data_IF_653068612532
#
_entry.id   IF_653068612532
#
_cell.length_a   1.000
_cell.length_b   1.000
_cell.length_c   1.000
_cell.angle_alpha   90.00
_cell.angle_beta   90.00
_cell.angle_gamma   90.00
#
_symmetry.space_group_name_H-M   'P 1'
#
loop_
_entity.id
_entity.type
_entity.pdbx_description
1 polymer ?
#
# COMPACT_ATOMS: atom_id res chain seq x y z
N UNK A 1 22.60 -8.53 -3.91
CA UNK A 1 23.08 -9.38 -2.86
C UNK A 1 23.80 -9.03 -1.83
N UNK A 2 22.70 -8.59 -0.43
CA UNK A 2 23.76 -7.50 0.56
C UNK A 2 24.54 -8.80 1.42
N UNK A 3 25.74 -8.95 1.56
CA UNK A 3 26.42 -9.74 2.71
C UNK A 3 26.35 -9.15 3.81
N UNK A 4 24.92 -9.82 4.90
CA UNK A 4 25.19 -9.43 6.19
C UNK A 4 26.55 -9.35 7.26
N UNK A 5 27.18 -8.84 7.53
CA UNK A 5 28.38 -9.17 7.76
C UNK A 5 28.05 -9.57 9.29
N UNK A 6 28.51 -11.09 9.92
CA UNK A 6 28.55 -11.22 10.50
C UNK A 6 28.08 -13.04 11.18
N UNK A 7 27.94 -13.97 9.67
CA UNK A 7 26.78 -14.98 10.21
C UNK A 7 28.57 -15.69 9.40
N UNK A 8 28.86 -16.69 10.51
CA UNK A 8 29.90 -17.67 10.26
C UNK A 8 29.29 -18.86 9.28
N UNK A 9 29.96 -18.97 8.11
CA UNK A 9 29.22 -19.90 7.27
C UNK A 9 30.32 -21.01 7.32
N UNK A 10 30.25 -22.08 7.35
CA UNK A 10 31.10 -23.53 7.07
C UNK A 10 31.54 -23.40 6.19
N UNK A 11 32.62 -23.15 5.52
CA UNK A 11 32.64 -23.80 4.19
C UNK A 11 32.76 -25.49 3.96
N UNK A 12 32.07 -26.00 3.26
CA UNK A 12 32.55 -28.01 3.54
C UNK A 12 32.85 -28.12 2.18
N UNK A 13 34.13 -29.23 1.62
CA UNK A 13 34.35 -29.70 0.13
C UNK A 13 33.17 -29.61 -0.44
N UNK A 14 31.87 -30.07 -0.40
CA UNK A 14 30.12 -29.78 -0.96
C UNK A 14 30.01 -28.44 -1.56
N UNK A 15 30.23 -27.35 -0.54
CA UNK A 15 30.01 -25.68 -0.73
C UNK A 15 29.96 -25.01 0.39
N UNK A 16 29.22 -24.09 0.60
CA UNK A 16 28.12 -23.10 1.89
C UNK A 16 26.51 -23.67 1.28
N UNK A 17 26.07 -23.70 2.36
CA UNK A 17 24.76 -23.56 2.15
C UNK A 17 24.54 -22.06 3.01
N UNK A 18 23.82 -21.23 2.10
CA UNK A 18 23.60 -20.07 1.97
C UNK A 18 21.54 -19.79 1.92
N UNK A 19 21.23 -19.24 3.45
CA UNK A 19 20.29 -18.99 3.02
C UNK A 19 19.91 -17.14 2.44
N UNK A 20 19.08 -17.14 1.38
CA UNK A 20 19.01 -15.70 0.73
C UNK A 20 17.36 -15.40 0.95
N UNK A 21 17.38 -14.55 1.48
CA UNK A 21 16.10 -13.36 1.67
C UNK A 21 15.90 -12.82 0.50
N UNK A 22 14.76 -13.09 -0.13
CA UNK A 22 14.27 -12.41 -1.18
C UNK A 22 13.18 -11.04 -0.52
N UNK A 23 13.42 -9.79 -1.08
CA UNK A 23 12.59 -8.39 -0.13
C UNK A 23 12.19 -8.10 -1.78
N UNK A 24 10.54 -7.74 -1.46
CA UNK A 24 10.20 -6.93 -2.64
C UNK A 24 11.05 -6.30 -2.96
N UNK A 25 10.91 -5.19 -4.46
CA UNK A 25 11.20 -3.59 -4.47
C UNK A 25 10.34 -2.90 -4.34
N UNK A 26 9.32 -3.24 -3.95
CA UNK A 26 7.90 -1.64 -4.18
C UNK A 26 7.09 -2.16 -2.72
N UNK A 27 6.77 -0.88 -2.65
CA UNK A 27 5.17 -0.97 -1.38
C UNK A 27 3.93 -1.37 -2.05
N UNK A 28 3.19 -1.96 -1.05
CA UNK A 28 1.53 -1.67 -1.59
C UNK A 28 1.18 -0.66 -0.46
N UNK A 29 0.19 -0.41 -1.44
CA UNK A 29 -1.49 0.87 -1.24
C UNK A 29 -2.43 0.04 -0.93
N UNK A 30 -2.81 -0.10 -0.13
CA UNK A 30 -4.77 -0.63 0.13
C UNK A 30 -5.83 0.43 0.50
N UNK A 31 -6.68 0.48 -0.26
CA UNK A 31 -7.62 1.39 0.30
C UNK A 31 -8.85 0.51 0.84
N UNK A 32 -9.50 1.12 1.98
CA UNK A 32 -10.51 0.10 3.00
C UNK A 32 -11.69 1.18 2.80
N UNK A 33 -12.88 0.95 2.60
CA UNK A 33 -14.08 1.52 3.08
C UNK A 33 -15.08 0.96 4.24
N UNK A 34 -14.71 1.47 5.52
CA UNK A 34 -15.02 0.73 6.52
C UNK A 34 -16.57 2.09 7.18
N UNK A 35 -17.27 2.95 5.93
CA UNK A 35 -18.35 3.29 6.19
C UNK A 35 -19.35 3.15 5.75
N UNK A 36 -20.17 2.70 5.62
CA UNK A 36 -21.24 1.66 5.75
C UNK A 36 -22.22 2.55 4.82
N UNK A 37 -22.76 3.48 4.90
CA UNK A 37 -23.58 4.26 3.91
C UNK A 37 -22.35 5.19 2.62
N UNK A 38 -21.39 4.56 1.80
CA UNK A 38 -20.21 4.78 1.27
C UNK A 38 -19.98 3.85 0.52
N UNK A 39 -19.90 4.73 -1.17
CA UNK A 39 -19.34 3.87 -2.15
C UNK A 39 -18.17 4.78 -2.53
N UNK A 40 -16.91 3.72 -2.44
CA UNK A 40 -15.72 4.43 -3.43
C UNK A 40 -15.89 3.94 -4.92
N UNK A 41 -15.60 5.32 -5.36
CA UNK A 41 -16.08 5.32 -6.58
C UNK A 41 -14.70 5.59 -7.72
N UNK A 42 -13.37 6.10 -7.30
CA UNK A 42 -12.71 6.23 -7.95
C UNK A 42 -11.55 6.52 -6.85
N UNK A 43 -9.96 6.49 -7.59
CA UNK A 43 -9.07 6.40 -6.73
C UNK A 43 -7.64 6.75 -7.81
N UNK A 44 -7.09 7.65 -7.64
CA UNK A 44 -5.36 7.89 -7.88
C UNK A 44 -4.57 8.36 -7.19
N UNK A 45 -3.70 8.12 -7.68
CA UNK A 45 -2.56 8.25 -6.88
C UNK A 45 -1.42 9.47 -7.74
N UNK A 46 -1.03 10.50 -7.27
CA UNK A 46 -0.95 11.74 -7.65
C UNK A 46 0.98 11.99 -7.06
N UNK A 47 2.00 12.07 -7.98
CA UNK A 47 3.26 12.66 -7.31
C UNK A 47 4.03 10.97 -6.68
N UNK A 48 3.24 10.22 -7.24
CA UNK A 48 4.47 8.62 -6.93
C UNK A 48 5.70 8.57 -7.95
N UNK A 49 6.61 8.11 -7.61
CA UNK A 49 8.04 7.81 -8.41
C UNK A 49 7.86 6.66 -9.40
N UNK A 50 8.56 7.03 -10.18
CA UNK A 50 7.95 6.20 -11.58
C UNK A 50 9.16 5.16 -11.83
N UNK A 51 10.50 5.00 -10.99
CA UNK A 51 11.59 3.97 -10.72
C UNK A 51 12.01 4.20 -9.65
N UNK A 52 12.93 2.76 -9.14
CA UNK A 52 13.27 2.67 -7.87
C UNK A 52 14.94 1.65 -8.31
N UNK A 53 15.76 1.40 -7.08
CA UNK A 53 16.98 0.72 -7.26
C UNK A 53 16.39 -0.38 -7.32
N UNK A 54 16.58 -1.80 -8.11
CA UNK A 54 16.79 -3.27 -7.68
C UNK A 54 16.85 -3.58 -6.03
N UNK A 55 18.36 -3.04 -6.49
CA UNK A 55 19.06 -3.55 -5.27
C UNK A 55 19.17 -2.24 -3.92
N UNK A 56 18.89 -2.64 -2.79
CA UNK A 56 19.11 -1.73 -1.68
C UNK A 56 20.66 -1.17 -1.66
N UNK A 57 20.80 0.20 -2.11
CA UNK A 57 21.93 0.65 -1.86
C UNK A 57 22.85 0.60 -0.40
N UNK A 58 23.72 1.69 -0.08
CA UNK A 58 24.47 1.31 1.24
C UNK A 58 23.42 1.61 2.50
N UNK A 59 23.16 1.10 3.68
CA UNK A 59 22.35 1.64 4.68
C UNK A 59 21.99 2.78 5.30
N UNK A 60 23.01 3.79 4.69
CA UNK A 60 22.79 5.29 5.22
C UNK A 60 21.67 5.72 4.87
N UNK A 61 20.70 5.45 3.59
CA UNK A 61 19.53 6.29 3.15
C UNK A 61 18.88 5.06 3.14
N UNK A 62 17.11 5.53 3.85
CA UNK A 62 16.30 4.39 3.84
C UNK A 62 15.66 4.08 2.73
N UNK A 63 15.76 4.81 1.38
CA UNK A 63 15.06 4.99 0.32
C UNK A 63 15.94 4.81 -0.90
N UNK A 64 15.30 3.93 -2.06
CA UNK A 64 16.65 3.98 -2.87
C UNK A 64 16.07 3.85 -4.19
N UNK A 65 15.54 5.80 -4.52
CA UNK A 65 15.40 5.74 -5.52
C UNK A 65 16.46 6.47 -6.70
N UNK A 66 16.34 6.50 -8.02
CA UNK A 66 17.65 7.08 -8.98
C UNK A 66 17.37 8.75 -8.45
N UNK A 67 17.94 10.14 -8.61
CA UNK A 67 18.17 10.93 -8.48
C UNK A 67 17.25 11.49 -9.74
N UNK A 68 17.47 11.34 -10.62
CA UNK A 68 16.46 11.61 -12.48
C UNK A 68 14.97 10.68 -11.86
N UNK A 69 14.50 10.28 -10.73
CA UNK A 69 13.29 9.65 -10.36
C UNK A 69 12.52 10.81 -11.15
N UNK A 70 11.50 10.40 -12.18
CA UNK A 70 10.11 11.45 -12.99
C UNK A 70 9.18 10.85 -11.96
N UNK A 71 8.04 12.07 -11.77
CA UNK A 71 6.60 11.97 -11.12
C UNK A 71 5.59 11.56 -11.67
N UNK A 72 4.41 10.84 -11.64
CA UNK A 72 3.19 9.90 -12.42
C UNK A 72 2.21 10.24 -11.52
N UNK A 73 1.62 9.99 -12.21
CA UNK A 73 0.23 9.83 -11.63
C UNK A 73 -0.64 7.94 -11.81
N UNK A 74 -0.77 7.40 -11.06
CA UNK A 74 -1.36 6.08 -11.06
C UNK A 74 -2.52 6.78 -10.84
N UNK A 75 -3.01 5.71 -11.62
CA UNK A 75 -4.65 5.42 -11.80
C UNK A 75 -5.15 4.13 -12.29
N UNK A 76 -6.35 3.60 -11.78
CA UNK A 76 -6.91 2.37 -12.19
C UNK A 76 -6.56 2.17 -13.04
N UNK A 77 -6.34 0.50 -13.57
CA UNK A 77 -6.12 0.02 -15.13
C UNK A 77 -7.76 0.18 -15.18
N UNK A 78 -7.91 -0.26 -16.80
CA UNK A 78 -9.02 -0.06 -17.61
C UNK A 78 -9.79 -0.82 -17.29
N UNK A 79 -9.99 -2.05 -16.74
CA UNK A 79 -10.66 -2.98 -16.47
C UNK A 79 -11.79 -3.12 -15.29
N UNK A 80 -10.09 -1.98 -13.89
CA UNK A 80 -10.75 -1.41 -12.93
C UNK A 80 -11.52 -0.29 -13.05
N UNK A 81 -11.34 0.46 -13.66
CA UNK A 81 -12.48 1.92 -13.66
C UNK A 81 -13.46 1.34 -13.90
N UNK A 82 -14.54 0.97 -14.57
CA UNK A 82 -15.64 0.15 -14.24
C UNK A 82 -16.47 -0.44 -13.16
N UNK A 83 -15.69 -0.66 -12.52
CA UNK A 83 -15.65 -1.59 -11.42
C UNK A 83 -15.73 -0.67 -10.00
N UNK A 84 -14.87 0.55 -10.04
CA UNK A 84 -15.00 1.12 -9.18
C UNK A 84 -16.07 2.51 -9.33
N UNK A 85 -16.40 2.50 -10.59
CA UNK A 85 -17.47 3.48 -11.04
C UNK A 85 -18.91 2.50 -10.61
N UNK A 86 -18.69 1.49 -10.88
CA UNK A 86 -20.20 0.93 -10.12
C UNK A 86 -20.47 0.88 -8.84
N UNK A 87 -19.28 1.39 -7.83
CA UNK A 87 -18.70 1.30 -6.31
C UNK A 87 -18.34 0.07 -5.56
N UNK A 88 -17.81 0.24 -4.93
CA UNK A 88 -17.12 -0.26 -3.58
C UNK A 88 -17.56 -0.28 -2.39
N UNK A 89 -18.16 -0.97 -1.99
CA UNK A 89 -18.98 -1.20 -1.10
C UNK A 89 -18.22 -1.37 0.58
N UNK A 90 -18.82 -1.24 1.59
CA UNK A 90 -18.37 -1.02 2.67
C UNK A 90 -17.88 -2.56 3.29
N UNK A 91 -16.85 -2.39 4.26
CA UNK A 91 -16.31 -3.84 4.70
C UNK A 91 -16.02 -3.71 6.40
N UNK A 92 -16.69 -4.71 6.70
CA UNK A 92 -16.37 -4.59 8.11
C UNK A 92 -15.28 -4.37 8.76
N UNK A 93 -15.03 -3.55 9.66
CA UNK A 93 -14.28 -3.01 10.38
C UNK A 93 -14.22 -4.23 11.94
N UNK A 94 -12.91 -3.89 12.45
CA UNK A 94 -12.52 -4.52 13.54
C UNK A 94 -11.90 -6.11 13.75
N UNK A 95 -11.65 -6.42 12.73
CA UNK A 95 -10.92 -7.65 12.39
C UNK A 95 -9.59 -7.16 11.89
N UNK A 96 -8.54 -7.83 12.66
CA UNK A 96 -6.62 -7.49 11.51
C UNK A 96 -7.47 -7.56 10.55
N UNK A 97 -6.44 -7.09 8.89
CA UNK A 97 -6.52 -7.22 7.72
C UNK A 97 -6.08 -8.14 7.51
N UNK A 98 -6.22 -9.57 7.07
CA UNK A 98 -5.75 -10.54 7.23
C UNK A 98 -5.55 -10.40 5.29
N UNK A 99 -4.30 -10.94 5.27
CA UNK A 99 -4.12 -11.64 3.72
C UNK A 99 -4.99 -11.58 2.62
N UNK A 100 -6.26 -12.66 2.63
CA UNK A 100 -7.79 -13.11 2.42
C UNK A 100 -8.39 -11.75 2.20
N UNK A 101 -8.22 -10.68 2.96
CA UNK A 101 -9.26 -9.18 2.81
C UNK A 101 -8.49 -8.27 1.79
N UNK A 102 -6.63 -8.42 2.10
CA UNK A 102 -5.87 -7.30 0.69
C UNK A 102 -6.35 -8.39 -0.11
N UNK A 103 -6.57 -9.33 -0.77
CA UNK A 103 -6.62 -10.17 -2.30
C UNK A 103 -8.05 -9.83 -2.68
N UNK A 104 -9.02 -9.66 -1.64
CA UNK A 104 -10.40 -9.03 -2.21
C UNK A 104 -10.17 -7.44 -2.93
N UNK A 105 -9.15 -6.67 -2.32
CA UNK A 105 -9.15 -5.47 -2.49
C UNK A 105 -8.56 -4.77 -4.30
N UNK A 106 -8.23 -6.04 -4.49
CA UNK A 106 -7.82 -6.20 -6.26
C UNK A 106 -8.17 -4.35 -7.02
N UNK A 107 -9.19 -4.10 -6.71
CA UNK A 107 -9.47 -2.47 -7.39
C UNK A 107 -9.28 -1.53 -6.61
N UNK A 108 -8.88 -1.28 -5.60
CA UNK A 108 -8.08 -0.38 -4.70
C UNK A 108 -7.32 -0.36 -4.45
N UNK A 109 -5.82 -0.77 -4.94
CA UNK A 109 -4.67 -1.40 -4.40
C UNK A 109 -3.39 -0.99 -5.46
N UNK A 110 -2.53 -0.31 -5.05
CA UNK A 110 -1.45 -0.14 -5.67
C UNK A 110 0.01 -0.53 -4.99
N UNK A 111 0.19 -0.05 -6.57
CA UNK A 111 2.35 -0.89 -5.82
C UNK A 111 3.03 0.73 -5.90
N UNK A 112 3.91 1.28 -5.14
CA UNK A 112 4.69 1.95 -5.05
C UNK A 112 6.47 1.93 -5.26
N UNK A 113 7.28 2.11 -5.67
CA UNK A 113 8.70 2.42 -5.77
C UNK A 113 8.82 3.17 -4.29
N UNK A 114 9.90 2.74 -4.32
CA UNK A 114 10.35 3.89 -2.97
C UNK A 114 10.38 5.52 -2.98
N UNK A 115 10.17 6.14 -2.36
CA UNK A 115 10.37 7.15 -2.54
C UNK A 115 10.42 8.11 -1.02
N UNK A 116 11.82 8.95 -1.42
CA UNK A 116 11.84 9.83 -0.19
C UNK A 116 11.10 11.05 0.06
N UNK A 117 9.93 11.46 1.59
CA UNK A 117 9.26 12.38 1.33
C UNK A 117 9.61 13.06 2.70
N UNK A 118 9.52 14.36 2.40
CA UNK A 118 10.48 15.53 3.23
C UNK A 118 9.27 16.13 3.44
N UNK A 119 8.49 16.87 2.34
CA UNK A 119 7.22 17.50 2.54
C UNK A 119 6.19 17.42 1.61
N UNK A 120 5.22 17.99 1.67
CA UNK A 120 4.26 17.45 0.76
C UNK A 120 4.06 17.53 -0.91
N UNK A 121 4.96 18.46 -0.97
CA UNK A 121 5.46 18.78 -2.78
C UNK A 121 6.08 17.44 -2.83
N UNK A 122 6.73 16.53 -1.97
CA UNK A 122 7.72 15.27 -2.57
C UNK A 122 6.71 14.68 -1.94
N UNK A 123 5.72 14.40 -0.97
CA UNK A 123 4.52 13.34 -0.85
C UNK A 123 3.59 12.70 -2.01
N UNK A 124 3.70 11.34 -2.18
CA UNK A 124 2.34 11.09 -3.05
C UNK A 124 0.99 11.28 -2.28
N UNK A 125 -0.03 11.76 -3.26
CA UNK A 125 -1.28 12.06 -2.25
C UNK A 125 -2.60 11.01 -3.38
N UNK A 126 -2.71 10.73 -2.28
CA UNK A 126 -3.78 9.29 -2.76
C UNK A 126 -5.54 9.91 -2.88
N UNK A 127 -5.75 10.37 -3.70
CA UNK A 127 -7.00 10.76 -3.94
C UNK A 127 -8.16 9.85 -4.12
N UNK A 128 -8.99 9.72 -3.14
CA UNK A 128 -10.08 8.76 -3.05
C UNK A 128 -11.74 9.75 -3.65
N UNK A 129 -12.09 9.67 -4.63
CA UNK A 129 -13.56 9.47 -4.73
C UNK A 129 -14.72 9.16 -4.33
N UNK A 130 -15.87 9.20 -3.52
CA UNK A 130 -16.78 8.46 -3.32
C UNK A 130 -18.07 9.22 -3.28
N UNK A 131 -19.43 8.60 -3.11
CA UNK A 131 -20.50 8.83 -2.80
C UNK A 131 -21.35 8.47 -1.79
N UNK A 132 -21.87 9.09 -1.03
CA UNK A 132 -22.37 8.79 0.24
C UNK A 132 -23.47 9.15 0.37
N UNK A 133 -24.53 7.90 0.83
CA UNK A 133 -25.52 7.75 1.19
C UNK A 133 -26.17 8.97 2.14
N UNK A 134 -26.97 9.64 2.62
CA UNK A 134 -26.83 10.58 3.83
C UNK A 134 -28.37 10.83 3.48
N UNK A 135 -29.36 10.34 5.21
CA UNK A 135 -30.54 10.64 5.16
C UNK A 135 -30.67 9.80 6.53
N UNK A 136 -32.40 10.15 7.01
CA UNK A 136 -32.48 9.24 7.70
C UNK A 136 -33.43 8.28 7.45
N UNK A 137 -33.13 7.34 6.31
CA UNK A 137 -33.94 5.96 5.70
C UNK A 137 -35.29 6.66 5.32
N UNK A 138 -35.66 7.58 5.22
CA UNK A 138 -37.16 8.15 4.72
C UNK A 138 -36.72 9.02 3.33
N UNK A 139 -35.74 10.04 3.36
CA UNK A 139 -35.30 10.76 2.37
C UNK A 139 -33.82 10.74 2.34
N UNK A 140 -33.13 9.87 1.17
CA UNK A 140 -31.40 9.54 1.19
C UNK A 140 -31.51 10.35 0.28
N UNK A 141 -30.26 11.03 0.10
CA UNK A 141 -29.67 11.87 -1.05
C UNK A 141 -28.39 11.36 -0.82
N UNK A 142 -27.96 10.83 -2.39
CA UNK A 142 -26.30 11.05 -2.80
C UNK A 142 -25.60 12.28 -2.89
N UNK A 143 -24.29 12.17 -2.26
CA UNK A 143 -23.65 12.87 -2.20
C UNK A 143 -22.04 12.57 -2.47
N UNK A 144 -21.48 13.50 -3.64
CA UNK A 144 -20.33 12.84 -3.90
C UNK A 144 -19.74 13.50 -3.01
N UNK A 145 -18.42 12.86 -2.53
CA UNK A 145 -17.10 13.27 -2.15
C UNK A 145 -15.74 12.98 -2.66
N UNK A 146 -14.58 13.57 -1.80
CA UNK A 146 -13.33 13.63 -2.29
C UNK A 146 -12.80 13.62 -0.97
N UNK A 147 -11.60 12.72 -0.42
CA UNK A 147 -10.66 12.77 0.13
C UNK A 147 -9.38 12.87 -0.34
N UNK A 148 -8.24 13.74 0.21
CA UNK A 148 -6.98 13.44 -0.29
C UNK A 148 -5.92 13.51 0.93
N UNK A 149 -5.02 12.59 0.61
CA UNK A 149 -4.42 11.66 1.77
C UNK A 149 -2.88 11.84 1.24
N UNK A 150 -2.21 12.71 2.02
CA UNK A 150 -0.91 12.63 1.70
C UNK A 150 -0.08 11.65 2.75
N UNK A 151 1.09 11.44 2.56
CA UNK A 151 2.15 10.62 3.25
C UNK A 151 2.51 10.82 4.44
N UNK A 152 1.80 11.51 5.34
CA UNK A 152 2.25 12.23 6.34
C UNK A 152 1.32 11.41 7.91
N UNK A 153 2.43 11.79 9.03
CA UNK A 153 1.46 11.65 10.00
C UNK A 153 0.81 12.33 10.63
N UNK A 154 -0.50 11.93 11.34
CA UNK A 154 -1.47 12.59 11.89
C UNK A 154 -1.19 13.20 13.45
N UNK A 155 -0.26 12.47 14.20
CA UNK A 155 0.07 12.46 15.83
C UNK A 155 1.87 13.32 15.90
N UNK A 156 1.97 13.39 15.20
CA UNK A 156 3.39 14.37 15.16
C UNK A 156 3.59 15.32 13.74
N UNK A 157 3.09 16.32 14.50
CA UNK A 157 3.43 17.93 13.55
C UNK A 157 4.89 17.32 12.76
N UNK A 158 4.31 17.74 11.58
CA UNK A 158 5.44 17.39 10.53
C UNK A 158 6.20 16.61 9.91
N UNK A 159 6.00 15.36 10.15
CA UNK A 159 6.39 13.98 10.00
C UNK A 159 5.73 13.80 9.07
N UNK A 160 6.47 13.47 7.65
CA UNK A 160 6.30 12.55 6.26
C UNK A 160 6.62 11.32 6.40
N UNK A 161 6.41 10.63 5.38
CA UNK A 161 6.46 9.43 5.89
C UNK A 161 7.00 8.97 4.34
N UNK A 162 8.21 8.42 4.92
CA UNK A 162 8.76 8.24 2.53
C UNK A 162 8.19 6.29 2.47
N UNK A 163 7.88 6.13 1.45
CA UNK A 163 7.52 5.33 0.48
C UNK A 163 8.96 3.98 0.86
N UNK A 164 9.07 2.91 1.44
CA UNK A 164 9.93 2.11 1.50
C UNK A 164 9.45 0.58 1.10
N UNK A 165 10.46 -0.33 0.29
CA UNK A 165 9.99 -1.09 -0.56
C UNK A 165 9.97 -2.13 0.82
N UNK A 166 8.99 -3.08 0.23
CA UNK A 166 8.28 -4.39 1.49
C UNK A 166 7.40 -4.04 2.59
N UNK A 167 6.99 -2.32 2.57
CA UNK A 167 5.91 -2.25 3.46
C UNK A 167 4.58 -2.70 2.57
N UNK A 168 3.21 -2.30 3.56
CA UNK A 168 1.58 -1.89 3.42
C UNK A 168 1.84 -1.20 4.21
N UNK A 169 1.11 0.14 3.35
CA UNK A 169 0.04 1.45 3.49
C UNK A 169 -1.29 1.07 3.39
N UNK A 170 -1.68 1.22 4.60
CA UNK A 170 -3.19 1.22 4.09
C UNK A 170 -3.94 2.36 4.66
N UNK A 171 -4.75 2.99 4.06
CA UNK A 171 -6.00 3.51 4.23
C UNK A 171 -7.21 3.01 4.33
N UNK A 172 -7.58 3.77 5.72
CA UNK A 172 -9.30 3.28 6.20
C UNK A 172 -10.31 4.62 6.03
N UNK A 173 -11.41 4.56 5.76
CA UNK A 173 -12.10 5.66 5.47
C UNK A 173 -13.29 4.66 6.27
N UNK A 174 -13.40 5.32 7.71
CA UNK A 174 -14.76 5.37 8.62
C UNK A 174 -14.00 4.36 9.77
N UNK A 175 -14.73 4.15 10.44
CA UNK A 175 -14.64 3.49 11.87
C UNK A 175 -15.82 2.13 11.84
N UNK A 176 -16.50 2.40 11.12
CA UNK A 176 -17.66 0.86 11.32
C UNK A 176 -18.99 1.97 11.41
N UNK A 177 -19.41 3.37 11.51
CA UNK A 177 -20.27 3.98 11.40
C UNK A 177 -20.63 4.46 10.71
N UNK A 178 -21.95 4.74 10.06
CA UNK A 178 -22.51 5.37 9.17
C UNK A 178 -22.21 7.38 9.38
N UNK A 179 -21.63 7.65 8.37
CA UNK A 179 -21.59 9.31 8.05
C UNK A 179 -22.82 9.82 8.14
N UNK A 180 -23.51 10.51 8.99
CA UNK A 180 -24.10 11.49 9.08
C UNK A 180 -24.26 12.77 8.21
N UNK A 181 -22.94 13.89 8.51
CA UNK A 181 -22.65 15.11 8.69
C UNK A 181 -21.54 15.19 7.26
N UNK A 182 -21.70 14.57 6.46
CA UNK A 182 -20.59 14.09 5.66
C UNK A 182 -19.25 14.10 4.99
N UNK A 183 -18.77 14.44 6.64
CA UNK A 183 -16.99 14.33 6.76
C UNK A 183 -16.79 12.46 7.43
N UNK A 184 -15.92 11.92 6.20
CA UNK A 184 -15.70 10.65 6.40
C UNK A 184 -14.09 10.95 7.21
N UNK A 185 -14.06 9.84 8.54
CA UNK A 185 -12.97 10.05 9.26
C UNK A 185 -11.60 9.25 8.07
N UNK A 186 -10.44 9.63 8.55
CA UNK A 186 -9.33 8.83 7.58
C UNK A 186 -8.17 8.08 8.69
N UNK A 187 -8.12 7.28 8.21
CA UNK A 187 -6.76 6.41 9.03
C UNK A 187 -5.89 6.25 8.50
N UNK A 188 -4.48 6.29 8.33
CA UNK A 188 -3.35 6.09 7.43
C UNK A 188 -2.30 4.98 8.39
N UNK A 189 -2.36 4.48 7.84
CA UNK A 189 -1.78 2.55 8.74
C UNK A 189 -0.45 2.29 8.20
N UNK A 190 0.83 2.12 8.43
CA UNK A 190 2.23 1.39 7.93
C UNK A 190 2.54 0.14 8.72
N UNK A 191 2.76 -0.74 8.04
CA UNK A 191 3.64 -2.30 8.38
C UNK A 191 3.91 -2.71 7.47
N UNK A 192 4.84 -3.35 8.50
CA UNK A 192 5.78 -4.19 7.40
C UNK A 192 5.38 -5.35 6.69
N UNK A 193 5.28 -5.43 5.32
CA UNK A 193 5.00 -6.75 4.70
C UNK A 193 5.81 -7.80 4.85
N UNK A 194 5.21 -8.27 5.88
CA UNK A 194 5.58 -9.57 6.55
C UNK A 194 5.44 -11.06 5.71
N UNK A 195 6.18 -11.84 5.32
CA UNK A 195 5.94 -12.84 4.73
C UNK A 195 4.88 -13.42 5.49
N UNK A 196 3.43 -14.17 4.92
CA UNK A 196 2.90 -15.42 4.68
C UNK A 196 4.09 -16.11 4.62
N UNK A 197 3.74 -17.62 5.30
CA UNK A 197 4.72 -18.57 5.70
C UNK A 197 5.55 -19.22 4.75
N UNK A 198 6.63 -19.73 4.28
CA UNK A 198 7.62 -20.01 3.50
C UNK A 198 6.99 -21.14 2.52
N UNK A 199 7.11 -20.94 1.32
CA UNK A 199 6.53 -21.96 0.30
C UNK A 199 7.85 -23.20 0.60
N UNK A 200 7.02 -24.11 1.69
CA UNK A 200 7.95 -25.30 1.92
C UNK A 200 7.30 -26.03 0.35
N UNK A 201 7.64 -25.87 -0.71
CA UNK A 201 7.52 -26.36 -1.64
C UNK A 201 8.34 -26.63 -2.65
N UNK A 202 9.87 -27.62 -2.42
CA UNK A 202 10.88 -28.01 -2.88
C UNK A 202 10.75 -27.54 -4.31
N UNK A 203 11.71 -26.32 -4.74
CA UNK A 203 12.12 -26.49 -5.66
C UNK A 203 13.27 -27.46 -6.21
N UNK A 204 12.56 -28.39 -6.55
CA UNK A 204 13.02 -29.83 -6.69
C UNK A 204 14.27 -29.33 -7.88
N UNK A 205 15.32 -29.11 -8.20
CA UNK A 205 16.17 -28.79 -9.22
C UNK A 205 16.59 -29.95 -9.43
N UNK A 206 15.50 -30.44 -10.38
CA UNK A 206 15.79 -32.13 -11.23
C UNK A 206 17.24 -31.82 -11.57
N UNK A 207 18.71 -32.53 -10.53
CA UNK A 207 19.71 -33.21 -10.95
C UNK A 207 19.19 -34.74 -11.95
N UNK A 208 19.29 -34.18 -13.24
CA UNK A 208 19.41 -34.83 -14.07
C UNK A 208 20.18 -34.86 -14.94
N UNK A 209 20.97 -35.79 -14.53
CA UNK A 209 22.15 -36.31 -15.25
C UNK A 209 23.30 -35.57 -15.53
#
# INVERSE_FOLDING_TARGET
MSVIAGQAYTLTPRGVDVKAELTRTVARLDVFNYTPNMKITDVEITNAVDKSYLFKGDVTNNVHQPADAGKITLKPMLDMVDKLKAGIVYQTPGKPIEDSARVKNVYRMAYLYEQDVTDDATSPKVTIHYELTVGNGQTNTQKAGQVTVPFKRTTQTADYVDVKRNYIYTIKLGDGSKVATGVVDVQFNVVDWQKGTDIDSDLNVNSQK
#
